data_IF_752929364330
#
_entry.id   IF_752929364330
#
_cell.length_a   1.000
_cell.length_b   1.000
_cell.length_c   1.000
_cell.angle_alpha   90.00
_cell.angle_beta   90.00
_cell.angle_gamma   90.00
#
_symmetry.space_group_name_H-M   'P 1'
#
loop_
_entity.id
_entity.type
_entity.pdbx_description
1 polymer ?
#
# COMPACT_ATOMS: atom_id res chain seq x y z
N UNK A 1 5.03 28.40 -14.74
CA UNK A 1 5.72 28.59 -13.66
C UNK A 1 4.49 27.36 -13.04
N UNK A 2 4.87 26.64 -11.92
CA UNK A 2 4.26 26.05 -11.26
C UNK A 2 4.11 27.06 -9.86
N UNK A 3 2.74 26.96 -9.65
CA UNK A 3 2.27 27.28 -8.16
C UNK A 3 1.98 26.51 -7.07
N UNK A 4 2.66 24.96 -7.54
CA UNK A 4 2.82 24.58 -6.25
C UNK A 4 3.55 25.15 -5.23
N UNK A 5 3.26 25.03 -4.30
CA UNK A 5 4.25 25.42 -2.93
C UNK A 5 4.73 24.24 -1.74
N UNK A 6 3.77 23.38 -1.83
CA UNK A 6 4.10 22.30 -0.52
C UNK A 6 4.83 20.89 -1.55
N UNK A 7 5.72 20.41 -1.24
CA UNK A 7 6.72 19.07 -1.60
C UNK A 7 6.79 18.28 -0.94
N UNK A 8 5.42 18.03 0.00
CA UNK A 8 5.51 16.60 1.09
C UNK A 8 3.59 16.69 0.82
N UNK A 9 2.83 15.60 0.41
CA UNK A 9 1.97 14.74 0.98
C UNK A 9 2.20 13.50 1.86
N UNK A 10 1.29 13.23 2.97
CA UNK A 10 0.87 11.53 3.22
C UNK A 10 0.41 11.03 2.53
N UNK A 11 0.70 10.04 2.53
CA UNK A 11 -0.23 8.27 2.21
C UNK A 11 -1.21 8.53 1.80
N UNK A 12 -2.02 8.61 0.60
CA UNK A 12 -3.54 8.62 0.34
C UNK A 12 -3.78 10.04 0.00
N UNK A 13 -2.86 10.78 0.51
CA UNK A 13 -3.86 12.40 0.00
C UNK A 13 -3.49 12.57 -1.53
N UNK A 14 -4.18 13.65 -1.68
CA UNK A 14 -4.45 14.20 -3.20
C UNK A 14 -4.47 15.58 -3.08
N UNK A 15 -3.68 16.32 -4.01
CA UNK A 15 -4.03 17.65 -4.35
C UNK A 15 -3.66 17.96 -5.56
N UNK A 16 -3.86 18.92 -6.24
CA UNK A 16 -4.25 19.47 -7.38
C UNK A 16 -3.19 20.45 -7.82
N UNK A 17 -2.57 20.70 -8.60
CA UNK A 17 -1.25 21.36 -9.20
C UNK A 17 -2.12 22.48 -10.21
N UNK A 18 -1.94 23.62 -10.01
CA UNK A 18 -2.30 24.73 -11.61
C UNK A 18 -0.66 25.15 -11.87
N UNK A 19 -1.00 25.20 -13.08
CA UNK A 19 0.38 25.79 -14.27
C UNK A 19 -0.35 27.39 -14.35
N UNK A 20 0.71 27.71 -14.34
CA UNK A 20 0.87 29.47 -14.84
C UNK A 20 1.14 29.41 -15.88
N UNK A 21 0.54 30.46 -16.47
CA UNK A 21 1.60 30.82 -18.47
C UNK A 21 1.79 31.77 -18.82
N UNK A 22 2.83 32.78 -18.80
CA UNK A 22 2.59 33.45 -19.36
C UNK A 22 2.28 33.95 -20.51
N UNK A 23 1.74 35.44 -20.58
CA UNK A 23 0.79 35.94 -21.70
C UNK A 23 1.45 35.46 -22.65
N UNK A 24 0.28 34.73 -23.47
CA UNK A 24 0.75 34.11 -24.83
C UNK A 24 1.45 32.52 -25.24
N UNK A 25 1.31 32.13 -24.26
CA UNK A 25 1.82 30.53 -23.90
C UNK A 25 0.13 29.43 -24.10
N UNK A 26 -0.48 29.05 -25.08
CA UNK A 26 -1.07 28.28 -25.43
C UNK A 26 -0.39 26.84 -25.58
N UNK A 27 -1.12 25.81 -24.80
CA UNK A 27 -0.57 24.15 -25.14
C UNK A 27 -1.93 23.44 -24.69
N UNK A 28 -1.68 23.17 -25.88
CA UNK A 28 -2.74 21.35 -26.20
C UNK A 28 -2.10 20.23 -25.87
N UNK A 29 -0.73 20.43 -25.88
CA UNK A 29 -0.38 18.89 -25.84
C UNK A 29 0.26 19.15 -24.47
N UNK A 30 0.03 19.71 -23.31
CA UNK A 30 0.51 19.06 -21.95
C UNK A 30 0.55 17.91 -21.70
N UNK A 31 1.78 17.53 -20.77
CA UNK A 31 1.73 16.29 -20.32
C UNK A 31 2.89 16.24 -18.51
N UNK A 32 1.62 15.85 -17.31
CA UNK A 32 2.48 15.64 -16.52
C UNK A 32 2.87 14.32 -16.68
N UNK A 33 3.92 14.25 -15.66
CA UNK A 33 4.76 13.09 -15.70
C UNK A 33 4.90 13.08 -13.98
N UNK A 34 5.24 11.32 -13.68
CA UNK A 34 5.86 11.12 -12.35
C UNK A 34 7.18 10.19 -12.40
N UNK A 35 8.02 10.75 -12.09
CA UNK A 35 9.73 9.76 -12.13
C UNK A 35 9.49 8.27 -11.50
N UNK A 36 8.11 8.76 -10.34
CA UNK A 36 8.14 7.51 -9.42
C UNK A 36 6.66 7.05 -9.42
N UNK A 37 5.81 6.37 -10.30
CA UNK A 37 4.28 5.82 -9.86
C UNK A 37 4.08 5.32 -9.03
N UNK A 38 5.18 4.26 -8.11
CA UNK A 38 5.22 3.66 -7.08
C UNK A 38 4.76 4.62 -5.84
N UNK A 39 5.24 5.92 -6.15
CA UNK A 39 5.35 7.02 -4.59
C UNK A 39 3.95 7.75 -4.62
N UNK A 40 4.04 8.48 -6.42
CA UNK A 40 2.36 8.87 -6.63
C UNK A 40 2.68 9.25 -8.19
N UNK A 41 1.24 9.28 -8.68
CA UNK A 41 0.39 9.18 -9.87
C UNK A 41 0.25 11.26 -10.07
N UNK A 42 -0.18 11.13 -10.82
CA UNK A 42 -0.18 12.24 -11.38
C UNK A 42 -1.45 12.24 -12.98
N UNK A 43 -2.34 12.79 -12.69
CA UNK A 43 -3.63 12.99 -13.93
C UNK A 43 -2.82 14.14 -14.73
N UNK A 44 -3.99 14.06 -16.01
CA UNK A 44 -3.97 14.73 -16.93
C UNK A 44 -4.32 16.51 -16.30
N UNK A 45 -5.08 16.44 -15.55
CA UNK A 45 -5.75 17.62 -14.92
C UNK A 45 -4.79 18.24 -13.78
N UNK A 46 -3.65 17.76 -13.86
CA UNK A 46 -2.51 18.29 -12.32
C UNK A 46 -2.93 17.44 -11.40
N UNK A 47 -3.56 16.35 -11.29
CA UNK A 47 -3.98 16.36 -9.74
C UNK A 47 -3.53 15.29 -9.25
N UNK A 48 -2.09 15.28 -8.38
CA UNK A 48 -1.53 14.50 -7.74
C UNK A 48 -1.97 13.55 -6.98
N UNK A 49 -1.74 12.06 -6.44
CA UNK A 49 -2.64 10.67 -6.20
C UNK A 49 -1.42 10.42 -5.29
N UNK A 50 -1.11 10.49 -3.55
CA UNK A 50 0.27 10.26 -2.95
C UNK A 50 -0.08 8.66 -2.79
N UNK A 51 0.39 7.57 -3.31
CA UNK A 51 0.34 6.34 -2.99
C UNK A 51 1.34 5.41 -1.69
N UNK A 52 2.55 5.88 -2.02
CA UNK A 52 3.56 5.28 -0.66
C UNK A 52 4.74 5.76 -0.64
N UNK A 53 4.93 5.70 1.01
CA UNK A 53 6.50 6.96 1.25
C UNK A 53 7.02 6.32 0.13
N UNK A 54 8.07 7.54 0.22
CA UNK A 54 9.09 7.85 -0.51
C UNK A 54 8.92 9.65 -1.57
N UNK A 55 10.29 9.35 -2.29
CA UNK A 55 10.17 10.61 -3.22
C UNK A 55 10.01 10.72 -4.82
N UNK A 56 9.16 11.72 -5.30
CA UNK A 56 9.57 11.53 -7.11
C UNK A 56 9.33 12.74 -7.49
N UNK A 57 10.20 12.95 -8.75
CA UNK A 57 9.87 14.44 -9.55
C UNK A 57 8.47 14.32 -10.23
N UNK A 58 7.77 15.46 -9.26
CA UNK A 58 6.53 15.81 -10.61
C UNK A 58 7.27 16.89 -12.09
N UNK A 59 6.61 16.18 -12.71
CA UNK A 59 7.30 17.09 -14.06
C UNK A 59 6.15 17.61 -14.94
N UNK A 60 6.29 18.95 -15.26
CA UNK A 60 5.24 19.35 -16.66
C UNK A 60 5.74 19.56 -17.64
N UNK A 61 5.70 19.47 -18.97
CA UNK A 61 6.06 19.72 -19.80
C UNK A 61 4.86 20.23 -20.99
N UNK A 62 5.72 21.30 -21.50
CA UNK A 62 4.70 22.01 -22.79
C UNK A 62 5.18 21.95 -24.13
N UNK A 63 4.02 22.25 -24.85
CA UNK A 63 4.09 21.89 -26.57
C UNK A 63 5.89 22.48 -27.07
N UNK A 64 5.98 23.51 -26.81
CA UNK A 64 7.32 24.12 -26.91
C UNK A 64 8.50 23.16 -26.31
N UNK A 65 8.60 22.03 -25.58
CA UNK A 65 9.42 21.77 -25.04
C UNK A 65 10.15 22.21 -23.62
N UNK A 66 9.14 23.16 -22.61
CA UNK A 66 9.84 23.85 -22.11
C UNK A 66 8.94 22.82 -20.54
N UNK A 67 10.05 22.49 -19.53
CA UNK A 67 9.63 21.65 -18.42
C UNK A 67 10.15 22.57 -17.03
N UNK A 68 8.85 22.30 -15.97
CA UNK A 68 9.21 23.18 -14.98
C UNK A 68 8.87 21.34 -14.28
N UNK A 69 9.30 21.24 -12.97
CA UNK A 69 9.41 20.10 -12.15
C UNK A 69 9.48 20.29 -10.59
N UNK A 70 9.72 19.47 -9.66
CA UNK A 70 9.45 20.36 -8.17
C UNK A 70 9.75 18.43 -7.67
N UNK A 71 10.51 18.61 -6.87
CA UNK A 71 10.01 16.95 -5.97
C UNK A 71 8.89 17.16 -4.87
N UNK A 72 8.40 16.15 -5.19
CA UNK A 72 7.33 15.52 -4.23
C UNK A 72 7.99 14.53 -2.97
N UNK A 73 7.87 15.08 -2.17
CA UNK A 73 7.70 13.82 -0.83
C UNK A 73 6.53 13.22 -0.08
N UNK A 74 6.78 11.89 -0.32
CA UNK A 74 5.28 11.34 0.42
C UNK A 74 5.60 10.88 2.00
N UNK A 75 5.09 11.61 2.64
CA UNK A 75 5.43 10.84 4.08
C UNK A 75 4.60 10.44 4.67
N UNK A 76 4.71 9.74 5.69
CA UNK A 76 3.42 9.01 6.71
C UNK A 76 4.13 8.42 7.78
N UNK A 77 3.25 8.06 8.81
CA UNK A 77 4.22 7.25 10.09
C UNK A 77 3.95 6.07 10.01
N UNK A 78 5.31 5.65 10.33
CA UNK A 78 5.96 4.17 10.05
C UNK A 78 5.14 3.16 11.24
N UNK A 79 4.19 2.12 11.03
CA UNK A 79 3.40 1.13 12.24
C UNK A 79 4.23 0.17 12.40
N UNK A 80 4.02 -0.08 13.54
CA UNK A 80 4.68 -1.10 13.86
C UNK A 80 3.98 -2.34 13.62
N UNK A 81 4.58 -3.46 12.52
CA UNK A 81 3.59 -4.46 12.45
C UNK A 81 4.27 -5.71 12.67
N UNK A 82 3.43 -6.82 13.51
CA UNK A 82 4.39 -7.90 13.47
C UNK A 82 3.72 -9.02 12.32
N UNK A 83 4.69 -10.08 12.20
CA UNK A 83 4.77 -11.34 10.95
C UNK A 83 4.54 -12.30 11.87
N UNK A 84 3.32 -13.20 12.04
CA UNK A 84 2.98 -14.31 12.71
C UNK A 84 2.33 -15.34 11.94
N UNK A 85 2.95 -16.65 12.34
CA UNK A 85 2.52 -18.18 11.81
C UNK A 85 3.03 -18.89 12.87
N UNK A 86 2.71 -19.95 12.88
CA UNK A 86 2.83 -21.29 13.90
C UNK A 86 3.91 -21.56 14.24
N UNK A 87 4.98 -20.69 13.57
CA UNK A 87 6.85 -20.94 14.08
C UNK A 87 7.19 -19.33 15.00
N UNK A 88 5.62 -18.81 15.75
CA UNK A 88 5.82 -17.97 17.02
C UNK A 88 5.55 -18.38 17.88
N UNK A 89 5.05 -20.13 17.86
CA UNK A 89 4.00 -20.55 18.75
C UNK A 89 2.84 -20.31 19.29
N UNK A 90 2.94 -19.78 20.80
CA UNK A 90 2.12 -18.80 21.39
C UNK A 90 2.56 -17.64 21.83
N UNK A 91 1.40 -17.02 21.08
CA UNK A 91 1.86 -15.46 21.39
C UNK A 91 0.70 -14.56 22.16
N UNK A 92 1.24 -13.54 23.37
CA UNK A 92 -0.23 -13.27 23.52
C UNK A 92 0.48 -11.55 23.42
N UNK A 93 -1.48 -11.93 23.25
CA UNK A 93 -1.29 -10.46 22.19
C UNK A 93 -2.12 -9.28 23.01
N UNK A 94 -2.31 -9.16 24.56
CA UNK A 94 -2.14 -8.15 24.94
C UNK A 94 -1.03 -7.74 25.12
N UNK A 95 0.38 -8.62 25.68
CA UNK A 95 1.50 -8.17 25.20
C UNK A 95 2.34 -7.18 24.59
N UNK A 96 1.62 -8.01 23.46
CA UNK A 96 1.93 -7.45 21.58
C UNK A 96 1.54 -5.61 21.18
N UNK A 97 -0.16 -5.91 22.23
CA UNK A 97 -0.67 -4.68 22.02
C UNK A 97 0.53 -3.41 23.24
N UNK A 98 0.17 -3.79 24.53
CA UNK A 98 0.87 -3.07 25.44
C UNK A 98 2.70 -2.86 24.67
N UNK A 99 3.16 -3.91 23.69
CA UNK A 99 4.37 -2.85 23.45
C UNK A 99 4.62 -2.14 22.48
N UNK A 100 2.77 -1.52 21.67
CA UNK A 100 3.03 -0.65 20.90
C UNK A 100 2.28 -1.12 19.45
N UNK A 101 2.26 -2.34 19.00
CA UNK A 101 1.75 -3.22 17.62
C UNK A 101 0.59 -3.62 17.85
N UNK A 102 -0.06 -2.41 16.77
CA UNK A 102 -1.08 -2.52 16.55
C UNK A 102 -1.30 -2.92 15.49
N UNK A 103 -0.48 -3.79 14.85
CA UNK A 103 -1.16 -3.90 13.66
C UNK A 103 -0.30 -5.14 13.09
N UNK A 104 -0.82 -6.62 13.13
CA UNK A 104 -0.38 -7.84 12.65
C UNK A 104 -0.61 -8.75 11.21
N UNK A 105 0.24 -9.08 10.68
CA UNK A 105 -0.06 -9.73 9.40
C UNK A 105 0.04 -11.80 9.71
N UNK A 106 -1.18 -12.43 10.16
CA UNK A 106 -0.92 -13.79 10.24
C UNK A 106 -0.85 -14.60 9.24
N UNK A 107 -0.50 -15.30 8.99
CA UNK A 107 0.17 -16.82 8.11
C UNK A 107 -1.57 -17.68 8.30
N UNK A 108 -2.15 -17.24 6.73
CA UNK A 108 -3.52 -18.17 6.94
C UNK A 108 -3.01 -19.55 6.57
N UNK A 109 -2.22 -19.55 6.10
CA UNK A 109 -1.84 -21.23 5.45
C UNK A 109 -0.53 -20.97 4.13
N UNK A 110 -0.31 -22.31 3.76
CA UNK A 110 1.04 -22.38 2.28
C UNK A 110 0.26 -23.26 1.39
N UNK A 111 0.77 -23.06 0.54
CA UNK A 111 0.45 -24.19 -0.77
C UNK A 111 -1.05 -24.42 -1.43
N UNK A 112 -1.34 -25.39 -2.29
CA UNK A 112 -2.85 -25.65 -2.78
C UNK A 112 -3.76 -26.60 -2.34
N UNK A 113 -3.87 -27.21 -0.69
CA UNK A 113 -4.79 -27.34 -0.32
C UNK A 113 -5.20 -26.31 0.75
N UNK A 114 -6.29 -27.40 1.38
CA UNK A 114 -7.23 -26.23 2.16
C UNK A 114 -6.76 -26.95 3.41
N UNK A 115 -6.16 -28.49 3.18
CA UNK A 115 -5.69 -28.66 4.61
C UNK A 115 -4.01 -27.83 5.51
N UNK A 116 -4.23 -27.49 4.45
CA UNK A 116 -2.28 -26.72 4.49
C UNK A 116 -2.76 -25.26 4.97
N UNK A 117 -4.03 -25.39 5.53
CA UNK A 117 -3.96 -24.07 6.89
C UNK A 117 -2.98 -23.61 8.02
N UNK A 118 -2.46 -22.62 8.59
CA UNK A 118 -2.00 -22.82 9.67
C UNK A 118 -2.49 -22.78 10.81
N UNK A 119 -1.91 -23.88 11.59
CA UNK A 119 -2.26 -24.45 13.16
C UNK A 119 -2.87 -23.61 14.04
N UNK A 120 -1.88 -22.52 13.76
CA UNK A 120 -2.33 -21.34 15.00
C UNK A 120 -3.15 -20.31 14.36
N UNK A 121 -3.58 -20.09 12.87
CA UNK A 121 -4.33 -18.59 13.02
C UNK A 121 -5.36 -18.26 12.86
N UNK A 122 -6.65 -19.87 13.43
CA UNK A 122 -7.81 -19.23 14.39
C UNK A 122 -7.53 -18.67 15.59
N UNK A 123 -6.50 -19.44 16.37
CA UNK A 123 -6.36 -19.17 17.76
C UNK A 123 -6.03 -17.10 17.59
N UNK A 124 -4.59 -17.19 16.32
CA UNK A 124 -4.23 -15.93 16.50
C UNK A 124 -5.03 -14.54 16.20
N UNK A 125 -6.01 -15.22 14.80
CA UNK A 125 -6.73 -14.41 14.95
C UNK A 125 -7.74 -13.55 15.47
N UNK A 126 -8.62 -14.62 16.58
CA UNK A 126 -9.23 -14.44 17.60
C UNK A 126 -8.77 -13.43 18.68
N UNK A 127 -7.50 -13.62 19.16
CA UNK A 127 -6.87 -13.34 20.11
C UNK A 127 -6.54 -11.87 19.59
N UNK A 128 -5.94 -11.81 18.60
CA UNK A 128 -5.46 -10.53 18.01
C UNK A 128 -6.41 -9.51 17.76
N UNK A 129 -7.68 -10.05 17.61
CA UNK A 129 -9.13 -9.36 17.48
C UNK A 129 -9.49 -8.69 18.77
N UNK A 130 -9.57 -9.96 19.74
CA UNK A 130 -9.82 -9.46 21.11
C UNK A 130 -8.82 -8.93 21.71
N UNK A 131 -7.75 -8.58 21.06
CA UNK A 131 -6.87 -7.03 21.88
C UNK A 131 -6.69 -6.32 21.61
N UNK A 132 -8.01 -5.92 20.49
CA UNK A 132 -8.07 -4.70 19.73
C UNK A 132 -6.92 -4.53 18.74
N UNK A 133 -6.09 -5.30 18.73
CA UNK A 133 -5.11 -5.38 17.06
C UNK A 133 -6.09 -5.57 16.09
N UNK A 134 -5.10 -4.85 14.93
CA UNK A 134 -5.50 -4.81 13.76
C UNK A 134 -4.94 -5.80 12.40
N UNK A 135 -5.36 -6.77 11.81
CA UNK A 135 -5.55 -8.12 11.43
C UNK A 135 -5.11 -8.26 9.85
N UNK A 136 -4.06 -8.01 9.34
CA UNK A 136 -4.26 -8.87 8.08
C UNK A 136 -3.59 -10.01 7.98
N UNK A 137 -3.81 -10.72 6.70
CA UNK A 137 -3.34 -12.09 6.34
C UNK A 137 -2.53 -11.90 4.87
N UNK A 138 -1.20 -13.19 5.29
CA UNK A 138 -0.33 -13.94 4.07
C UNK A 138 -0.44 -15.12 3.65
N UNK A 139 -0.97 -15.32 2.49
CA UNK A 139 -0.75 -16.90 2.34
C UNK A 139 1.22 -16.93 1.56
N UNK A 140 1.45 -17.90 2.50
CA UNK A 140 2.70 -18.45 1.82
C UNK A 140 2.42 -19.46 0.13
N UNK A 141 2.99 -18.63 -0.94
CA UNK A 141 2.67 -19.18 -1.75
C UNK A 141 4.13 -20.34 -2.65
N UNK A 142 3.75 -21.28 -3.19
CA UNK A 142 4.93 -22.34 -3.70
C UNK A 142 4.40 -22.49 -5.59
N UNK A 143 3.37 -21.59 -5.74
CA UNK A 143 2.92 -21.36 -7.06
C UNK A 143 3.97 -21.39 -8.08
N UNK A 144 3.94 -22.12 -9.09
CA UNK A 144 5.13 -22.34 -10.08
C UNK A 144 4.55 -21.72 -11.83
N UNK A 145 3.13 -22.23 -11.48
CA UNK A 145 1.76 -21.52 -12.48
C UNK A 145 0.77 -20.86 -12.11
N UNK A 146 0.51 -20.48 -13.23
CA UNK A 146 -1.10 -19.88 -13.07
C UNK A 146 -1.96 -20.36 -12.56
N UNK A 147 -2.12 -21.70 -13.13
CA UNK A 147 -3.20 -22.78 -12.68
C UNK A 147 -2.66 -23.08 -10.55
N UNK A 148 -1.85 -22.87 -10.30
CA UNK A 148 -1.56 -23.35 -9.34
C UNK A 148 -1.36 -22.00 -8.09
N UNK A 149 -1.46 -21.13 -8.70
CA UNK A 149 -1.72 -19.44 -8.11
C UNK A 149 -3.27 -19.71 -7.58
N UNK A 150 -3.55 -19.93 -8.80
CA UNK A 150 -5.22 -19.87 -8.45
C UNK A 150 -5.94 -21.01 -7.23
N UNK A 151 -5.48 -21.83 -7.92
CA UNK A 151 -5.67 -23.16 -6.45
C UNK A 151 -5.17 -22.56 -5.10
N UNK A 152 -3.78 -21.85 -5.09
CA UNK A 152 -3.65 -21.80 -3.90
C UNK A 152 -4.77 -20.24 -3.40
N UNK A 153 -4.63 -19.35 -4.38
CA UNK A 153 -5.71 -17.89 -4.28
C UNK A 153 -7.44 -19.04 -3.57
N UNK A 154 -7.81 -19.95 -3.99
CA UNK A 154 -9.09 -20.35 -3.64
C UNK A 154 -9.06 -21.07 -2.15
N UNK A 155 -7.57 -21.86 -1.62
CA UNK A 155 -7.42 -22.19 -0.44
C UNK A 155 -6.77 -21.03 0.55
N UNK A 156 -6.94 -20.31 0.16
CA UNK A 156 -6.67 -19.11 1.12
C UNK A 156 -8.23 -18.73 1.43
N UNK A 157 -8.61 -18.24 0.61
CA UNK A 157 -10.29 -17.95 0.32
C UNK A 157 -10.77 -18.88 1.52
N UNK A 158 -11.04 -20.14 1.32
CA UNK A 158 -11.83 -21.24 2.03
C UNK A 158 -10.89 -21.39 3.46
N UNK A 159 -9.76 -20.68 3.81
CA UNK A 159 -9.28 -20.60 5.08
C UNK A 159 -9.62 -19.75 5.79
N UNK A 160 -9.59 -18.60 4.65
CA UNK A 160 -10.34 -17.16 5.41
C UNK A 160 -11.58 -17.09 6.02
N UNK A 161 -12.61 -18.17 5.21
CA UNK A 161 -14.06 -18.70 5.57
C UNK A 161 -14.70 -17.35 6.53
N UNK A 162 -14.59 -15.73 5.62
CA UNK A 162 -15.37 -14.92 6.02
C UNK A 162 -14.95 -13.91 6.95
N UNK A 163 -13.66 -14.38 7.33
CA UNK A 163 -13.28 -13.31 8.45
C UNK A 163 -13.55 -12.29 7.84
N UNK A 164 -13.37 -11.05 8.28
CA UNK A 164 -13.32 -9.55 8.26
C UNK A 164 -11.87 -9.45 8.23
N UNK A 165 -10.80 -9.16 7.15
CA UNK A 165 -9.80 -8.23 7.45
C UNK A 165 -9.63 -7.08 8.00
N UNK A 166 -8.45 -6.09 8.42
CA UNK A 166 -8.64 -4.66 8.32
C UNK A 166 -7.19 -4.02 7.46
N UNK A 167 -6.88 -5.35 7.18
CA UNK A 167 -5.47 -4.49 5.87
C UNK A 167 -6.07 -5.33 4.60
#
# INVERSE_FOLDING_TARGET
>A
TLNYTTSTLKVGQSEAIKVTYNNNAYSFKNKWTSSNKYVATINSDGKIYAKSLGSTTISYRTYNNKTASFKLTVSGSAVKCLDISTWQGYVDFNKVKSAGYNYVILRAGFGRENSQKDNTFERNYANAKAAGIKVGVYWFSYSTSPSDAYREANACLYCLNGKRLDM
#
